data_IF_657723575847
#
_entry.id   IF_657723575847
#
_cell.length_a   1.000
_cell.length_b   1.000
_cell.length_c   1.000
_cell.angle_alpha   90.00
_cell.angle_beta   90.00
_cell.angle_gamma   90.00
#
_symmetry.space_group_name_H-M   'P 1'
#
loop_
_entity.id
_entity.type
_entity.pdbx_description
1 polymer ?
#
# COMPACT_ATOMS: atom_id res chain seq x y z
N UNK A 1 -6.00 14.58 4.74
CA UNK A 1 -7.02 14.16 3.28
C UNK A 1 -8.32 15.23 3.09
N UNK A 2 -8.65 15.82 1.89
CA UNK A 2 -9.15 16.90 1.45
C UNK A 2 -10.36 15.88 0.15
N UNK A 3 -11.11 16.59 -0.02
CA UNK A 3 -11.62 16.08 -1.51
C UNK A 3 -10.82 16.42 -2.71
N UNK A 4 -9.50 17.11 -3.08
CA UNK A 4 -8.69 16.94 -3.55
C UNK A 4 -7.79 15.61 -4.13
N UNK A 5 -7.97 14.91 -2.74
CA UNK A 5 -7.38 13.32 -2.55
C UNK A 5 -8.24 12.39 -3.12
N UNK A 6 -9.49 12.62 -3.39
CA UNK A 6 -10.63 11.41 -3.93
C UNK A 6 -10.34 10.79 -5.28
N UNK A 7 -10.34 10.04 -5.95
CA UNK A 7 -10.59 9.26 -6.71
C UNK A 7 -11.54 10.31 -8.05
N UNK A 8 -10.90 10.79 -9.07
CA UNK A 8 -11.20 11.77 -9.69
C UNK A 8 -11.50 10.44 -11.38
N UNK A 9 -10.80 9.19 -11.82
CA UNK A 9 -11.14 8.70 -12.92
C UNK A 9 -12.17 9.30 -13.92
N UNK A 10 -13.06 9.40 -13.43
CA UNK A 10 -14.38 9.91 -13.95
C UNK A 10 -15.27 10.96 -13.23
N UNK A 11 -15.86 12.37 -13.58
CA UNK A 11 -16.88 12.76 -12.44
C UNK A 11 -17.95 12.56 -11.69
N UNK A 12 -18.41 11.05 -12.39
CA UNK A 12 -19.39 9.94 -11.69
C UNK A 12 -19.03 9.83 -10.01
N UNK A 13 -17.37 9.07 -10.55
CA UNK A 13 -16.88 8.35 -9.06
C UNK A 13 -16.67 9.33 -8.55
N UNK A 14 -16.21 10.40 -8.41
CA UNK A 14 -15.56 11.67 -7.31
C UNK A 14 -16.66 12.17 -6.71
N UNK A 15 -18.25 11.93 -7.61
CA UNK A 15 -19.36 12.73 -7.14
C UNK A 15 -19.58 11.42 -5.53
N UNK A 16 -19.74 10.46 -6.36
CA UNK A 16 -20.02 8.75 -5.58
C UNK A 16 -19.22 9.29 -4.06
N UNK A 17 -17.20 9.19 -4.87
CA UNK A 17 -16.37 9.05 -3.72
C UNK A 17 -16.31 10.52 -2.36
N UNK A 18 -17.34 11.75 -3.27
CA UNK A 18 -17.49 12.94 -2.14
C UNK A 18 -18.98 12.00 -1.14
N UNK A 19 -19.75 11.61 -1.51
CA UNK A 19 -20.76 10.96 -0.94
C UNK A 19 -20.58 10.11 0.21
N UNK A 20 -19.78 9.31 -0.19
CA UNK A 20 -19.08 8.46 0.66
C UNK A 20 -18.46 9.10 1.52
N UNK A 21 -17.87 10.17 1.71
CA UNK A 21 -16.68 11.09 2.40
C UNK A 21 -17.88 11.62 3.11
N UNK A 22 -18.85 12.45 3.13
CA UNK A 22 -19.55 12.82 3.96
C UNK A 22 -20.07 12.33 5.38
N UNK A 23 -20.49 10.91 5.09
CA UNK A 23 -20.59 10.36 6.57
C UNK A 23 -19.27 9.99 7.11
N UNK A 24 -18.30 10.48 7.13
CA UNK A 24 -17.36 10.01 7.65
C UNK A 24 -16.57 11.97 8.05
N UNK A 25 -15.90 12.13 9.00
CA UNK A 25 -15.11 13.13 9.38
C UNK A 25 -14.09 12.76 8.68
N UNK A 26 -13.48 14.13 7.97
CA UNK A 26 -12.29 14.40 7.22
C UNK A 26 -11.29 15.28 7.85
N UNK A 27 -10.21 15.79 7.77
CA UNK A 27 -9.21 17.06 7.89
C UNK A 27 -7.66 16.56 7.91
N UNK A 28 -7.08 17.58 8.70
CA UNK A 28 -5.68 17.61 8.60
C UNK A 28 -4.91 16.40 9.24
N UNK A 29 -3.62 16.30 9.12
CA UNK A 29 -3.28 15.34 10.22
C UNK A 29 -3.11 15.96 11.62
N UNK A 30 -3.18 14.50 12.36
CA UNK A 30 -3.73 14.50 13.98
C UNK A 30 -5.28 14.96 13.94
N UNK A 31 -6.33 14.83 13.08
CA UNK A 31 -7.45 14.85 13.39
C UNK A 31 -7.88 13.77 14.07
N UNK A 32 -8.86 13.99 15.33
CA UNK A 32 -9.12 13.00 16.33
C UNK A 32 -9.79 12.17 15.78
N UNK A 33 -9.94 10.95 16.34
CA UNK A 33 -10.52 9.46 15.78
C UNK A 33 -12.20 10.45 15.92
N UNK A 34 -13.27 10.14 15.42
CA UNK A 34 -14.96 10.79 15.87
C UNK A 34 -15.26 9.44 16.44
N UNK A 35 -16.06 9.45 17.68
CA UNK A 35 -17.37 8.31 18.50
C UNK A 35 -17.86 8.35 17.08
N UNK A 36 -18.40 6.64 16.79
CA UNK A 36 -19.30 6.34 15.72
C UNK A 36 -20.82 6.59 16.16
N UNK A 37 -21.46 7.03 15.35
CA UNK A 37 -22.73 6.95 15.33
C UNK A 37 -22.66 8.98 16.24
N UNK A 38 -21.79 9.11 16.34
CA UNK A 38 -21.69 11.10 17.06
C UNK A 38 -21.81 11.86 15.97
N UNK A 39 -23.38 12.74 15.79
CA UNK A 39 -23.72 13.74 14.76
C UNK A 39 -23.73 12.48 13.72
N UNK A 40 -24.00 11.55 13.51
CA UNK A 40 -24.60 10.84 12.04
C UNK A 40 -22.59 10.29 11.31
N UNK A 41 -21.71 10.48 12.14
CA UNK A 41 -20.68 10.00 11.45
C UNK A 41 -20.44 8.61 11.59
N UNK A 42 -20.07 8.04 10.55
CA UNK A 42 -19.89 6.61 10.81
C UNK A 42 -17.84 6.15 11.57
N UNK A 43 -17.15 7.52 11.59
CA UNK A 43 -15.99 7.67 12.21
C UNK A 43 -14.98 8.58 11.46
N UNK A 44 -14.07 8.40 11.58
CA UNK A 44 -12.80 9.37 10.92
C UNK A 44 -11.95 8.80 9.34
N UNK A 45 -11.97 9.32 8.77
CA UNK A 45 -11.03 9.25 7.27
C UNK A 45 -9.65 9.62 8.02
N UNK A 46 -8.07 8.15 7.87
CA UNK A 46 -7.30 8.27 8.08
C UNK A 46 -6.84 8.03 6.86
N UNK A 47 -5.18 9.06 6.52
CA UNK A 47 -4.74 8.51 5.66
C UNK A 47 -3.07 8.95 6.15
N UNK A 48 -2.18 7.84 6.39
CA UNK A 48 -1.97 6.47 6.11
C UNK A 48 -3.20 5.86 6.99
N UNK A 49 -3.68 4.80 6.68
CA UNK A 49 -4.49 4.00 7.70
C UNK A 49 -3.72 3.54 8.76
N UNK A 50 -4.11 2.52 10.08
CA UNK A 50 -3.93 1.98 10.81
C UNK A 50 -2.25 1.43 10.70
N UNK A 51 -1.98 0.58 9.74
CA UNK A 51 -0.77 0.15 8.84
C UNK A 51 0.00 0.76 8.38
N UNK A 52 0.10 2.26 8.05
CA UNK A 52 1.07 2.93 7.65
C UNK A 52 1.32 3.45 6.37
N UNK A 53 1.74 3.86 5.47
CA UNK A 53 2.24 3.75 4.50
C UNK A 53 3.78 3.52 4.13
N UNK A 54 5.03 4.07 4.39
CA UNK A 54 6.07 4.30 4.78
C UNK A 54 6.27 3.16 5.76
N UNK A 55 6.77 2.32 6.13
CA UNK A 55 6.83 1.47 7.63
C UNK A 55 8.05 0.28 7.07
N UNK A 56 7.76 -1.19 7.70
CA UNK A 56 9.15 -1.41 8.10
C UNK A 56 9.94 -2.01 7.01
N UNK A 57 9.76 -2.37 6.04
CA UNK A 57 10.51 -2.23 4.77
C UNK A 57 11.31 -1.27 4.17
N UNK A 58 11.05 -0.46 5.05
CA UNK A 58 12.43 0.59 5.12
C UNK A 58 12.42 1.81 3.97
N UNK A 59 13.48 2.00 3.70
CA UNK A 59 14.01 2.87 2.48
C UNK A 59 15.48 2.93 2.10
N UNK A 60 15.85 3.12 0.90
CA UNK A 60 17.57 2.81 0.23
C UNK A 60 17.84 4.83 0.80
N UNK A 61 19.19 4.81 1.04
CA UNK A 61 19.72 5.92 0.91
C UNK A 61 21.00 6.10 0.65
N UNK A 62 21.06 7.02 -0.84
CA UNK A 62 22.05 6.91 -1.35
C UNK A 62 23.44 8.44 -0.65
N UNK A 63 23.98 7.65 -0.26
CA UNK A 63 25.21 8.53 0.88
C UNK A 63 25.78 9.58 0.02
N UNK A 64 26.24 9.43 -1.41
CA UNK A 64 26.96 10.29 -2.35
C UNK A 64 26.08 11.52 -2.78
N UNK A 65 24.72 11.27 -3.03
CA UNK A 65 23.98 12.21 -3.39
C UNK A 65 23.18 13.02 -2.21
N UNK A 66 23.15 11.98 -1.03
CA UNK A 66 21.91 12.64 -0.26
C UNK A 66 20.76 12.40 -0.25
N UNK A 67 20.72 11.63 -0.97
CA UNK A 67 18.69 11.19 -1.73
C UNK A 67 18.68 9.94 -0.50
N UNK A 68 17.51 9.72 -0.59
CA UNK A 68 16.86 8.80 0.25
C UNK A 68 15.16 8.59 -1.13
N UNK A 69 15.17 6.77 -0.99
CA UNK A 69 14.26 6.64 -1.85
C UNK A 69 13.01 5.59 -0.68
N UNK A 70 12.15 6.19 -0.94
CA UNK A 70 10.96 5.49 0.06
C UNK A 70 9.64 5.18 -0.53
N UNK A 71 9.71 3.36 -0.39
CA UNK A 71 8.46 2.89 -1.15
C UNK A 71 7.59 3.71 -0.12
N UNK A 72 5.87 3.37 -0.28
CA UNK A 72 4.97 3.85 0.51
C UNK A 72 3.85 3.14 -0.32
N UNK A 73 2.74 3.38 0.68
CA UNK A 73 1.83 2.80 0.27
C UNK A 73 0.14 4.18 0.34
N UNK A 74 -0.58 4.31 -0.28
CA UNK A 74 -2.35 5.05 -0.24
C UNK A 74 -3.01 3.95 0.38
N UNK A 75 -3.33 4.26 1.32
CA UNK A 75 -4.18 3.88 2.20
C UNK A 75 -5.10 4.37 2.96
N UNK A 76 -5.92 4.74 2.74
CA UNK A 76 -6.91 5.54 3.76
C UNK A 76 -7.88 3.85 4.05
N UNK A 77 -8.20 4.89 5.54
CA UNK A 77 -8.78 3.55 6.28
C UNK A 77 -10.02 4.47 7.24
N UNK A 78 -11.35 3.84 7.58
CA UNK A 78 -12.33 4.39 8.43
C UNK A 78 -11.90 3.77 9.85
N UNK A 79 -11.61 4.84 10.61
CA UNK A 79 -11.26 4.48 11.91
C UNK A 79 -12.14 5.47 13.07
N UNK A 80 -13.02 4.82 13.65
CA UNK A 80 -14.43 5.39 15.32
C UNK A 80 -13.68 4.64 16.36
N UNK A 81 -14.00 5.44 17.22
CA UNK A 81 -14.18 4.66 18.64
C UNK A 81 -15.76 4.29 19.40
N UNK A 82 -15.40 3.58 19.87
CA UNK A 82 -16.67 3.20 20.45
C UNK A 82 -16.72 3.50 21.47
N UNK A 83 -17.58 4.20 22.36
CA UNK A 83 -17.88 4.29 24.05
C UNK A 83 -17.74 3.51 24.31
N UNK A 84 -17.35 2.67 25.51
CA UNK A 84 -17.61 1.66 26.29
C UNK A 84 -18.94 2.40 27.49
N UNK A 85 -19.97 1.54 27.57
CA UNK A 85 -21.06 1.95 29.00
C UNK A 85 -19.88 1.92 30.11
N UNK A 86 -18.90 3.40 30.86
CA UNK A 86 -18.58 2.59 32.39
C UNK A 86 -19.57 1.68 33.59
N UNK A 87 -20.28 2.17 33.06
CA UNK A 87 -21.58 0.57 33.93
C UNK A 87 -21.93 -0.49 33.75
N UNK A 88 -21.32 -1.18 32.32
CA UNK A 88 -20.79 -2.18 32.37
C UNK A 88 -19.59 -3.00 32.57
N UNK A 89 -19.42 -3.37 33.86
CA UNK A 89 -18.41 -4.12 34.02
C UNK A 89 -18.12 -5.17 33.18
N UNK A 90 -16.96 -4.87 32.84
CA UNK A 90 -16.20 -6.58 31.95
C UNK A 90 -16.66 -7.76 32.71
N UNK A 91 -17.17 -8.62 32.46
CA UNK A 91 -17.73 -10.09 33.06
C UNK A 91 -16.47 -10.62 32.88
N UNK A 92 -15.71 -10.92 34.15
CA UNK A 92 -14.39 -11.24 34.05
C UNK A 92 -14.11 -12.65 33.22
N UNK A 93 -13.33 -12.73 32.36
CA UNK A 93 -12.88 -13.68 31.42
C UNK A 93 -12.36 -14.66 31.76
N UNK A 94 -12.95 -15.59 32.26
CA UNK A 94 -12.24 -16.88 32.96
C UNK A 94 -11.52 -17.19 32.06
N UNK A 95 -10.14 -17.16 32.06
CA UNK A 95 -9.07 -17.81 31.27
C UNK A 95 -9.07 -18.86 31.32
N UNK A 96 -9.24 -18.80 29.55
CA UNK A 96 -9.05 -20.21 28.81
C UNK A 96 -7.82 -19.88 28.06
N UNK A 97 -7.21 -20.59 27.94
CA UNK A 97 -5.85 -20.47 27.48
C UNK A 97 -5.69 -21.07 26.24
N UNK A 98 -5.99 -20.53 25.09
CA UNK A 98 -6.03 -21.24 23.46
C UNK A 98 -4.61 -20.78 22.94
N UNK A 99 -3.96 -21.81 23.14
CA UNK A 99 -2.40 -21.52 22.00
C UNK A 99 -3.04 -21.20 20.22
N UNK A 100 -2.44 -20.40 20.04
CA UNK A 100 -2.01 -20.27 18.64
C UNK A 100 -3.09 -19.07 17.98
N UNK A 101 -2.38 -18.14 17.69
CA UNK A 101 -2.66 -17.08 16.31
C UNK A 101 -3.33 -15.90 16.83
N UNK A 102 -2.78 -14.37 16.86
CA UNK A 102 -3.30 -13.70 17.58
C UNK A 102 -3.85 -12.61 15.99
N UNK A 103 -5.29 -12.26 15.54
CA UNK A 103 -5.76 -11.43 14.60
C UNK A 103 -6.64 -10.70 15.60
N UNK A 104 -6.86 -9.37 15.47
CA UNK A 104 -7.15 -8.88 16.26
C UNK A 104 -8.98 -8.80 15.34
N UNK A 105 -9.53 -9.36 15.92
CA UNK A 105 -11.01 -8.96 15.27
C UNK A 105 -11.55 -7.82 15.69
N UNK A 106 -11.84 -7.00 14.63
CA UNK A 106 -12.82 -6.08 14.30
C UNK A 106 -13.89 -6.25 14.13
N UNK A 107 -15.15 -6.37 14.12
CA UNK A 107 -16.32 -6.80 14.69
C UNK A 107 -16.97 -7.07 13.13
N UNK A 108 -17.97 -7.76 12.87
CA UNK A 108 -18.94 -8.19 12.47
C UNK A 108 -18.96 -8.18 10.98
N UNK A 109 -17.94 -9.19 9.81
CA UNK A 109 -17.45 -9.01 8.92
C UNK A 109 -18.12 -10.31 8.38
N UNK A 110 -19.27 -10.99 8.79
CA UNK A 110 -19.56 -12.74 8.46
C UNK A 110 -20.57 -12.16 7.47
N UNK A 111 -20.05 -12.72 6.07
CA UNK A 111 -21.39 -12.75 5.09
C UNK A 111 -21.64 -11.45 4.39
N UNK A 112 -20.53 -10.94 3.80
CA UNK A 112 -20.66 -10.46 1.93
C UNK A 112 -19.95 -10.55 1.15
N UNK A 113 -20.52 -11.08 0.66
CA UNK A 113 -19.87 -11.59 -1.05
C UNK A 113 -19.14 -10.22 -1.44
N UNK A 114 -17.74 -10.44 -1.29
CA UNK A 114 -17.12 -8.72 -1.15
C UNK A 114 -17.81 -8.24 -2.98
N UNK A 115 -18.00 -6.72 -2.75
CA UNK A 115 -18.57 -6.01 -4.08
C UNK A 115 -17.71 -6.16 -4.91
N UNK A 116 -18.48 -6.50 -6.47
CA UNK A 116 -17.15 -6.28 -7.63
C UNK A 116 -16.61 -5.44 -7.75
N UNK A 117 -15.26 -5.34 -7.67
CA UNK A 117 -13.94 -4.54 -7.24
C UNK A 117 -12.93 -5.01 -6.82
N UNK A 118 -12.54 -4.08 -6.38
CA UNK A 118 -11.13 -4.04 -5.54
C UNK A 118 -11.43 -4.48 -3.81
N UNK A 119 -12.77 -4.41 -3.62
CA UNK A 119 -13.11 -4.56 -2.46
C UNK A 119 -12.56 -3.38 -1.42
N UNK A 120 -12.30 -2.26 -1.79
CA UNK A 120 -11.91 -1.41 -1.39
C UNK A 120 -13.23 0.11 -0.82
N UNK A 121 -12.87 0.71 -0.02
CA UNK A 121 -13.90 1.51 0.34
C UNK A 121 -14.68 2.48 -0.65
N UNK A 122 -14.00 2.82 -1.35
CA UNK A 122 -14.40 4.00 -2.49
C UNK A 122 -15.66 3.56 -3.62
N UNK A 123 -16.03 4.18 -4.27
CA UNK A 123 -17.04 4.36 -5.09
C UNK A 123 -17.57 2.74 -5.78
N UNK A 124 -17.97 1.64 -5.85
CA UNK A 124 -18.48 0.29 -6.49
C UNK A 124 -17.42 -0.24 -5.69
N UNK A 125 -16.75 -0.30 -4.79
CA UNK A 125 -15.50 -0.98 -4.18
C UNK A 125 -14.24 -0.77 -5.20
N UNK A 126 -13.66 0.94 -5.92
CA UNK A 126 -12.47 0.81 -6.00
C UNK A 126 -12.07 1.65 -5.07
N UNK A 127 -10.79 2.22 -5.32
CA UNK A 127 -9.92 2.86 -4.46
C UNK A 127 -10.84 4.48 -3.78
N UNK A 128 -10.98 4.73 -2.67
CA UNK A 128 -11.44 5.91 -2.25
C UNK A 128 -10.50 7.09 -3.18
N UNK A 129 -8.99 7.38 -3.29
CA UNK A 129 -8.46 7.96 -3.72
C UNK A 129 -7.81 7.99 -5.02
N UNK A 130 -7.21 9.04 -5.23
CA UNK A 130 -6.24 9.21 -6.19
C UNK A 130 -4.97 8.40 -6.37
N UNK A 131 -4.48 7.59 -7.78
CA UNK A 131 -3.45 7.33 -7.65
C UNK A 131 -1.93 8.08 -7.48
N UNK A 132 -1.22 7.74 -6.59
CA UNK A 132 -0.28 6.12 -7.28
C UNK A 132 -0.66 5.18 -6.19
N UNK A 133 -1.14 4.28 -5.96
CA UNK A 133 -1.89 3.42 -4.67
C UNK A 133 -0.27 2.64 -3.83
N UNK A 134 0.67 2.30 -5.23
CA UNK A 134 1.89 1.90 -4.80
C UNK A 134 2.95 2.71 -5.39
N UNK A 135 4.25 3.27 -5.02
CA UNK A 135 4.75 4.46 -4.78
C UNK A 135 6.32 4.28 -4.04
N UNK A 136 7.36 4.78 -5.12
CA UNK A 136 8.40 5.44 -4.46
C UNK A 136 8.61 6.66 -4.75
N UNK A 137 9.16 7.66 -4.06
CA UNK A 137 9.73 8.95 -3.00
C UNK A 137 11.24 9.13 -3.35
N UNK A 138 11.77 10.18 -4.28
CA UNK A 138 12.56 10.42 -4.41
C UNK A 138 12.98 11.58 -3.04
N UNK A 139 13.39 11.57 -2.12
CA UNK A 139 13.55 12.67 -1.08
C UNK A 139 15.22 13.12 -1.28
N UNK A 140 15.76 14.60 -1.34
CA UNK A 140 16.67 15.06 -1.28
C UNK A 140 16.26 15.45 0.27
N UNK A 141 17.98 14.79 1.00
CA UNK A 141 17.91 14.84 2.67
C UNK A 141 18.31 16.39 3.01
N UNK A 142 19.16 17.25 1.91
CA UNK A 142 19.25 18.07 2.36
C UNK A 142 18.59 19.76 2.14
N UNK A 143 17.72 19.09 1.54
CA UNK A 143 16.10 20.30 1.16
C UNK A 143 14.89 19.60 2.00
N UNK A 144 15.13 18.45 1.91
CA UNK A 144 13.48 17.89 2.59
C UNK A 144 12.72 18.29 0.85
N UNK A 145 13.02 17.96 0.16
CA UNK A 145 12.45 18.10 -1.42
C UNK A 145 12.09 17.10 -2.26
N UNK A 146 10.71 16.93 -2.30
CA UNK A 146 10.96 15.52 -3.14
C UNK A 146 11.30 15.65 -5.04
N UNK A 147 11.91 15.00 -4.90
CA UNK A 147 12.84 14.93 -6.20
C UNK A 147 12.30 14.47 -7.67
N UNK A 148 11.48 13.37 -7.29
CA UNK A 148 10.31 12.67 -7.85
C UNK A 148 9.85 11.78 -7.18
N UNK A 149 8.70 10.97 -7.73
CA UNK A 149 8.05 10.34 -7.53
C UNK A 149 6.80 10.08 -8.53
N UNK A 150 6.98 8.33 -8.27
CA UNK A 150 6.07 7.61 -9.30
C UNK A 150 5.65 6.08 -8.91
N UNK A 151 4.77 5.56 -9.66
CA UNK A 151 4.18 4.44 -9.01
C UNK A 151 4.79 3.23 -9.19
N UNK A 152 4.50 2.20 -8.09
CA UNK A 152 5.41 1.41 -8.21
C UNK A 152 4.79 0.16 -8.67
N UNK A 153 4.46 -0.80 -9.53
CA UNK A 153 3.52 -1.71 -10.09
C UNK A 153 2.50 -1.09 -10.94
N UNK A 154 2.36 -2.64 -11.65
CA UNK A 154 1.07 -2.03 -12.34
C UNK A 154 -0.04 -1.52 -11.85
N UNK A 155 -1.13 -1.18 -12.52
CA UNK A 155 -2.41 -1.24 -12.24
C UNK A 155 -3.20 -2.64 -11.57
N UNK A 156 -3.65 -2.88 -10.77
CA UNK A 156 -4.16 -3.65 -10.71
C UNK A 156 -5.50 -4.14 -11.51
N UNK A 157 -5.38 -5.65 -12.11
CA UNK A 157 -6.78 -5.67 -12.55
C UNK A 157 -8.14 -5.48 -11.91
N UNK A 158 -8.35 -5.75 -10.81
CA UNK A 158 -9.78 -5.11 -10.30
C UNK A 158 -9.52 -3.71 -10.70
N UNK A 159 -9.11 -2.74 -10.63
CA UNK A 159 -9.17 -1.47 -11.73
C UNK A 159 -9.42 -1.58 -13.08
N UNK A 160 -8.31 -2.36 -13.73
CA UNK A 160 -8.54 -2.13 -15.56
C UNK A 160 -9.75 -2.72 -15.69
N UNK A 161 -10.03 -3.97 -14.68
CA UNK A 161 -11.64 -4.25 -15.80
C UNK A 161 -12.64 -4.18 -15.26
N UNK A 162 -12.49 -3.12 -13.85
CA UNK A 162 -13.72 -2.49 -13.51
C UNK A 162 -15.07 -2.02 -14.57
N UNK A 163 -16.15 -2.02 -14.80
CA UNK A 163 -16.90 -1.67 -15.77
C UNK A 163 -17.63 0.12 -15.56
N UNK A 164 -17.07 0.37 -14.63
CA UNK A 164 -17.53 1.87 -14.38
C UNK A 164 -15.53 2.62 -14.97
N UNK A 165 -15.48 2.00 -15.29
CA UNK A 165 -13.41 2.52 -16.03
C UNK A 165 -13.40 1.94 -17.39
N UNK A 166 -14.61 1.48 -18.22
CA UNK A 166 -14.48 0.74 -19.12
C UNK A 166 -14.41 2.19 -20.27
N UNK A 167 -13.06 1.77 -21.46
CA UNK A 167 -13.13 3.06 -21.96
C UNK A 167 -12.44 4.56 -21.32
N UNK A 168 -11.70 4.38 -20.10
CA UNK A 168 -11.18 5.22 -19.77
C UNK A 168 -9.79 5.08 -19.34
N UNK A 169 -8.79 5.68 -20.01
CA UNK A 169 -7.81 5.38 -20.56
C UNK A 169 -7.11 5.85 -18.54
N UNK A 170 -6.16 5.02 -17.53
CA UNK A 170 -6.09 4.82 -16.69
C UNK A 170 -4.37 4.41 -16.50
N UNK A 171 -3.71 5.50 -15.93
CA UNK A 171 -2.25 5.45 -16.13
C UNK A 171 -2.13 4.40 -14.90
N UNK A 172 -0.86 3.86 -14.77
CA UNK A 172 -0.03 2.97 -13.81
C UNK A 172 -0.40 3.73 -12.85
N UNK A 173 -0.78 3.09 -11.97
CA UNK A 173 -1.29 3.30 -10.81
C UNK A 173 -0.30 3.00 -9.50
N UNK A 174 0.64 1.69 -9.43
CA UNK A 174 0.81 1.04 -8.60
C UNK A 174 -0.22 -0.10 -7.59
N UNK A 175 1.12 -1.22 -7.23
CA UNK A 175 -0.07 -1.81 -6.64
C UNK A 175 0.57 -1.22 -5.17
N UNK A 176 -0.91 -1.01 -4.22
CA UNK A 176 -0.68 -0.93 -2.81
C UNK A 176 -0.43 -1.70 -1.56
N UNK A 177 1.33 -1.88 -2.13
CA UNK A 177 1.90 -3.40 -1.44
C UNK A 177 3.12 -2.51 -1.14
N UNK A 178 4.08 -3.63 0.27
CA UNK A 178 4.69 -3.29 0.83
C UNK A 178 5.97 -3.73 0.02
N UNK A 179 6.79 -3.50 -1.17
CA UNK A 179 7.91 -3.34 -1.44
C UNK A 179 9.26 -3.52 -0.31
N UNK A 180 9.96 -4.05 -0.95
CA UNK A 180 11.49 -3.45 -0.09
C UNK A 180 12.48 -3.12 -1.77
N UNK A 181 13.28 -1.65 -1.22
CA UNK A 181 13.96 -1.55 -2.27
C UNK A 181 15.50 -0.95 -1.69
N UNK A 182 16.50 -1.52 -2.97
CA UNK A 182 17.65 -0.80 -2.79
C UNK A 182 18.11 -0.17 -3.70
N UNK A 183 19.22 0.64 -3.39
CA UNK A 183 19.86 2.13 -4.28
C UNK A 183 21.48 1.27 -4.44
N UNK A 184 21.79 1.19 -6.55
CA UNK A 184 23.43 1.16 -6.00
C UNK A 184 23.77 2.44 -6.84
N UNK A 185 25.11 2.39 -7.63
CA UNK A 185 25.40 3.80 -8.21
C UNK A 185 24.35 4.17 -9.29
N UNK A 186 23.53 3.67 -9.89
CA UNK A 186 23.15 4.25 -11.09
C UNK A 186 21.75 4.06 -11.01
N UNK A 187 20.91 2.67 -10.10
CA UNK A 187 19.89 2.46 -10.30
C UNK A 187 19.48 2.13 -8.99
N UNK A 188 17.59 2.53 -8.97
CA UNK A 188 16.62 1.34 -7.74
C UNK A 188 16.62 0.62 -8.05
N UNK A 189 16.62 -0.35 -7.32
CA UNK A 189 15.50 -1.88 -7.63
C UNK A 189 14.34 -1.91 -6.70
N UNK A 190 13.64 -2.37 -7.10
CA UNK A 190 11.83 -2.57 -6.44
C UNK A 190 11.57 -3.51 -6.91
N UNK A 191 10.55 -4.39 -5.89
CA UNK A 191 9.65 -5.41 -6.95
C UNK A 191 8.14 -4.47 -6.03
N UNK A 192 7.36 -5.26 -6.71
CA UNK A 192 5.87 -4.93 -6.31
C UNK A 192 5.23 -5.32 -4.79
N UNK A 193 5.86 -6.02 -4.19
CA UNK A 193 5.39 -6.16 -2.53
C UNK A 193 5.38 -7.68 -2.19
N UNK A 194 5.00 -8.10 -1.25
CA UNK A 194 4.58 -9.61 -0.88
C UNK A 194 3.90 -10.06 -0.87
N UNK A 195 2.73 -9.23 -0.85
CA UNK A 195 1.42 -9.99 -0.25
C UNK A 195 1.10 -10.34 0.80
N UNK A 196 2.57 -10.59 1.95
CA UNK A 196 2.14 -10.75 3.43
C UNK A 196 1.20 -10.55 4.47
N UNK A 197 1.73 -8.76 3.60
CA UNK A 197 0.62 -8.33 4.63
C UNK A 197 -0.37 -7.40 3.63
N UNK A 198 -0.83 -8.48 2.93
CA UNK A 198 -2.43 -7.72 1.92
C UNK A 198 -3.16 -7.64 2.76
N UNK A 199 -3.90 -6.41 3.06
CA UNK A 199 -5.34 -6.47 3.49
C UNK A 199 -6.43 -7.26 3.02
N UNK A 200 -7.01 -7.57 3.66
CA UNK A 200 -8.21 -8.51 2.68
C UNK A 200 -9.11 -7.69 1.91
N UNK A 201 -9.36 -8.15 0.64
CA UNK A 201 -9.76 -7.53 -0.14
C UNK A 201 -9.25 -6.41 -1.10
N UNK A 202 -7.72 -6.36 -1.39
CA UNK A 202 -7.05 -5.34 -1.47
C UNK A 202 -6.23 -6.37 -2.62
N UNK A 203 -6.10 -5.95 -4.16
CA UNK A 203 -4.96 -5.97 -4.91
C UNK A 203 -4.10 -6.92 -4.46
N UNK A 204 -3.44 -8.04 -4.30
CA UNK A 204 -1.93 -8.46 -3.62
C UNK A 204 -1.01 -7.58 -4.60
N UNK A 205 0.50 -7.81 -4.25
CA UNK A 205 1.57 -7.11 -5.05
C UNK A 205 1.78 -8.10 -6.35
N UNK A 206 2.79 -7.74 -6.92
CA UNK A 206 3.11 -8.39 -7.97
C UNK A 206 4.22 -9.32 -8.28
N UNK A 207 4.88 -10.26 -8.86
CA UNK A 207 5.98 -10.71 -9.42
C UNK A 207 6.59 -10.12 -9.75
N UNK A 208 6.98 -9.16 -10.45
CA UNK A 208 7.38 -7.97 -10.88
C UNK A 208 8.14 -7.00 -10.47
N UNK A 209 9.86 -7.18 -10.76
CA UNK A 209 10.98 -6.42 -10.15
C UNK A 209 11.73 -5.58 -10.77
N UNK A 210 11.55 -4.25 -10.80
CA UNK A 210 11.61 -3.37 -11.52
C UNK A 210 13.20 -2.40 -11.24
N UNK A 211 13.57 -2.21 -12.22
CA UNK A 211 15.62 -1.26 -12.13
C UNK A 211 14.57 0.41 -12.82
N UNK A 212 14.88 1.29 -11.82
CA UNK A 212 14.56 2.41 -12.14
C UNK A 212 15.97 3.61 -11.88
N UNK A 213 15.82 4.34 -12.78
CA UNK A 213 16.80 5.72 -12.98
C UNK A 213 17.03 5.74 -11.99
N UNK A 214 17.94 6.40 -11.13
CA UNK A 214 17.74 6.69 -9.63
C UNK A 214 17.56 8.44 -9.59
N UNK A 215 17.98 9.23 -11.10
CA UNK A 215 17.80 10.74 -11.06
C UNK A 215 16.19 10.74 -11.66
N UNK A 216 15.69 9.75 -12.49
CA UNK A 216 14.34 10.52 -12.63
C UNK A 216 13.60 9.69 -12.40
N UNK A 217 13.42 8.23 -11.48
CA UNK A 217 12.39 7.69 -11.50
C UNK A 217 11.92 6.49 -12.86
N UNK A 218 12.55 6.74 -14.03
CA UNK A 218 11.87 6.18 -14.96
C UNK A 218 12.88 4.44 -14.96
N UNK A 219 10.97 3.74 -15.21
CA UNK A 219 11.68 2.24 -15.35
C UNK A 219 12.71 2.40 -16.92
N UNK A 220 14.03 1.47 -16.86
CA UNK A 220 14.62 0.97 -17.26
C UNK A 220 14.72 -0.33 -17.86
N UNK A 221 14.59 -1.31 -16.99
CA UNK A 221 14.25 -2.46 -17.17
C UNK A 221 13.24 -3.44 -16.28
N UNK A 222 12.67 -4.60 -16.40
CA UNK A 222 11.83 -5.04 -16.01
C UNK A 222 12.49 -6.49 -15.79
N UNK A 223 11.85 -7.74 -14.65
CA UNK A 223 12.28 -8.75 -14.28
C UNK A 223 11.49 -9.10 -13.98
N UNK A 224 10.62 -10.68 -14.24
CA UNK A 224 9.60 -11.12 -13.70
C UNK A 224 10.50 -12.32 -12.77
N UNK A 225 10.17 -12.31 -11.39
CA UNK A 225 10.46 -13.23 -10.60
C UNK A 225 9.27 -14.53 -10.36
N UNK A 226 10.05 -15.54 -9.98
CA UNK A 226 9.08 -16.64 -9.53
C UNK A 226 7.89 -16.76 -8.88
N UNK A 227 7.66 -15.74 -8.16
CA UNK A 227 7.09 -15.18 -6.83
C UNK A 227 7.08 -13.76 -6.54
N UNK A 228 6.34 -13.11 -5.63
CA UNK A 228 6.61 -11.86 -5.00
C UNK A 228 7.62 -11.85 -4.01
N UNK A 229 8.21 -10.87 -4.01
CA UNK A 229 9.22 -10.25 -3.25
C UNK A 229 8.61 -10.10 -1.54
N UNK A 230 9.59 -11.37 -0.96
CA UNK A 230 9.08 -11.33 0.41
C UNK A 230 9.89 -10.13 1.64
N UNK A 231 11.37 -10.13 0.98
CA UNK A 231 12.46 -9.34 1.86
C UNK A 231 12.53 -8.20 0.65
N UNK A 232 13.43 -7.40 1.80
CA UNK A 232 14.45 -7.15 1.58
C UNK A 232 15.82 -7.11 0.31
N UNK A 233 15.63 -6.37 -0.76
CA UNK A 233 17.16 -6.84 -1.39
C UNK A 233 18.30 -6.55 -1.26
N UNK A 234 19.27 -7.42 -1.44
CA UNK A 234 20.19 -6.94 -1.04
C UNK A 234 21.46 -6.83 -2.32
N UNK A 235 22.62 -6.31 -2.24
CA UNK A 235 23.43 -6.51 -3.15
C UNK A 235 25.11 -7.02 -3.14
N UNK A 236 25.82 -7.92 -3.60
CA UNK A 236 27.06 -7.90 -3.38
C UNK A 236 27.95 -8.56 -4.49
N UNK A 237 29.10 -8.08 -4.20
CA UNK A 237 30.20 -8.38 -5.61
C UNK A 237 30.75 -9.85 -5.14
N UNK A 238 30.62 -10.54 -6.59
CA UNK A 238 31.58 -12.04 -6.29
C UNK A 238 32.30 -12.07 -7.61
N UNK A 239 33.58 -12.60 -7.40
CA UNK A 239 34.06 -13.00 -9.08
C UNK A 239 34.54 -11.58 -10.05
N UNK A 240 33.92 -10.54 -9.62
CA UNK A 240 33.91 -9.40 -10.66
C UNK A 240 32.03 -8.93 -11.07
N UNK A 241 31.59 -9.60 -10.70
CA UNK A 241 29.91 -9.80 -10.92
C UNK A 241 29.03 -9.09 -10.00
N UNK A 242 28.14 -8.43 -10.26
CA UNK A 242 27.24 -7.93 -9.04
C UNK A 242 25.95 -8.39 -9.04
N UNK A 243 25.81 -8.97 -8.14
CA UNK A 243 24.49 -10.42 -8.03
C UNK A 243 23.60 -9.19 -6.56
N UNK A 244 22.18 -8.79 -6.83
CA UNK A 244 21.33 -8.58 -6.63
C UNK A 244 20.32 -9.82 -5.89
N UNK A 245 20.03 -9.84 -4.76
CA UNK A 245 19.76 -11.11 -4.53
C UNK A 245 18.67 -10.47 -2.99
N UNK A 246 17.48 -11.42 -3.15
CA UNK A 246 16.07 -11.46 -3.00
C UNK A 246 15.46 -12.38 -2.50
N UNK A 247 14.33 -12.69 -0.79
CA UNK A 247 13.46 -13.06 -0.88
C UNK A 247 12.43 -13.49 -1.80
N UNK A 248 12.07 -14.21 -1.93
CA UNK A 248 10.57 -14.51 -2.85
C UNK A 248 9.71 -15.39 -2.39
N UNK A 249 8.48 -15.32 -2.69
CA UNK A 249 7.83 -16.83 -2.20
C UNK A 249 5.75 -15.92 -1.93
N UNK A 250 5.19 -16.61 -2.02
CA UNK A 250 3.59 -16.34 -1.77
C UNK A 250 3.05 -18.12 -1.08
N UNK A 251 1.69 -17.48 -1.61
CA UNK A 251 0.92 -18.74 -0.99
C UNK A 251 1.18 -20.03 -2.11
N UNK A 252 1.23 -20.30 -3.22
CA UNK A 252 1.51 -21.39 -4.15
C UNK A 252 2.96 -21.40 -4.55
N UNK A 253 3.97 -20.34 -3.97
CA UNK A 253 4.99 -20.90 -4.48
C UNK A 253 5.70 -20.68 -3.26
N UNK A 254 6.77 -21.46 -2.49
CA UNK A 254 7.59 -21.70 -1.14
C UNK A 254 8.75 -20.81 -1.16
N UNK A 255 8.71 -20.33 -0.29
CA UNK A 255 9.85 -19.06 -0.01
C UNK A 255 11.25 -19.77 -0.60
N UNK A 256 12.28 -19.00 -1.12
CA UNK A 256 13.43 -18.68 -1.72
C UNK A 256 13.86 -17.83 -1.88
N UNK A 257 15.53 -17.66 -2.37
CA UNK A 257 16.63 -16.91 -2.01
C UNK A 257 16.87 -16.81 -4.11
N UNK A 258 16.51 -15.85 -4.91
CA UNK A 258 16.93 -15.54 -6.05
C UNK A 258 17.61 -14.03 -6.63
N UNK A 259 19.07 -14.78 -6.90
CA UNK A 259 19.81 -13.88 -7.14
C UNK A 259 20.39 -13.32 -8.74
N UNK A 260 20.16 -12.34 -9.10
CA UNK A 260 19.98 -11.69 -9.97
C UNK A 260 21.64 -11.42 -10.49
N UNK A 261 21.82 -11.47 -11.69
CA UNK A 261 23.07 -10.74 -12.12
C UNK A 261 22.87 -10.75 -13.55
N UNK A 262 23.79 -9.43 -14.07
CA UNK A 262 24.28 -8.83 -15.45
C UNK A 262 25.10 -9.70 -15.75
N UNK A 263 25.00 -10.10 -17.28
CA UNK A 263 25.96 -10.55 -17.97
C UNK A 263 27.34 -9.82 -18.84
#
# INVERSE_FOLDING_TARGET
MTHDDLIDFTPALKAEAVEIVSQYRIGPIFTPPSVRGANGLRGTLILPGLIGGANWQGAAADAETGIVYVPSITNPMAYGVTLRDSAAAPAARQGGRRPGGGAARGGDQRSRTPPPGCGMMGPQGLPLTKPPYGRITAIDLNTGDHIWMVANGETPDCITDHPALAGVEIPMTGRPERGGVIVTKALVFAGEGSGLFAVPGRASGGPMFRAYDKLTGVVVSEFELPAHQTGIPMTYMLNGKQYIVMAVGNRDHPAELVALTVE
#
